data_IF_135376938680
#
_entry.id   IF_135376938680
#
_cell.length_a   1.000
_cell.length_b   1.000
_cell.length_c   1.000
_cell.angle_alpha   90.00
_cell.angle_beta   90.00
_cell.angle_gamma   90.00
#
_symmetry.space_group_name_H-M   'P 1'
#
loop_
_entity.id
_entity.type
_entity.pdbx_description
1 polymer ?
#
# COMPACT_ATOMS: atom_id res chain seq x y z
N UNK A 1 -10.57 16.51 17.37
CA UNK A 1 -10.36 15.91 16.26
C UNK A 1 -10.43 15.84 15.16
N UNK A 2 -9.95 16.01 13.89
CA UNK A 2 -10.57 16.12 12.50
C UNK A 2 -10.37 14.80 12.27
N UNK A 3 -9.63 14.05 12.87
CA UNK A 3 -10.08 12.12 12.16
C UNK A 3 -11.09 12.01 12.67
N UNK A 4 -11.97 12.17 14.26
CA UNK A 4 -12.79 12.06 14.80
C UNK A 4 -14.11 12.44 14.11
N UNK A 5 -13.57 13.54 13.73
CA UNK A 5 -14.94 14.53 13.28
C UNK A 5 -15.69 13.76 11.75
N UNK A 6 -14.18 12.86 11.14
CA UNK A 6 -14.42 12.35 9.87
C UNK A 6 -15.04 11.09 10.04
N UNK A 7 -14.93 10.69 11.10
CA UNK A 7 -15.45 8.91 11.21
C UNK A 7 -16.83 9.23 11.25
N UNK A 8 -17.31 10.31 12.01
CA UNK A 8 -18.71 10.78 13.11
C UNK A 8 -19.77 11.28 11.54
N UNK A 9 -18.96 11.72 10.29
CA UNK A 9 -19.76 12.18 9.16
C UNK A 9 -20.36 10.82 8.45
N UNK A 10 -18.69 10.12 8.14
CA UNK A 10 -19.36 8.52 7.70
C UNK A 10 -20.47 7.79 8.40
N UNK A 11 -20.35 7.63 9.50
CA UNK A 11 -21.60 6.82 10.66
C UNK A 11 -22.64 7.88 10.37
N UNK A 12 -23.07 8.98 10.42
CA UNK A 12 -24.21 9.46 10.71
C UNK A 12 -24.51 9.38 8.91
N UNK A 13 -24.12 9.30 7.93
CA UNK A 13 -24.63 9.19 6.49
C UNK A 13 -25.03 8.07 6.82
N UNK A 14 -24.11 6.81 6.83
CA UNK A 14 -24.35 5.62 6.66
C UNK A 14 -26.06 5.03 7.67
N UNK A 15 -26.04 5.92 8.87
CA UNK A 15 -27.16 5.47 9.96
C UNK A 15 -28.13 6.31 9.37
N UNK A 16 -28.06 7.03 8.55
CA UNK A 16 -29.21 8.01 7.57
C UNK A 16 -29.00 7.43 6.45
N UNK A 17 -29.21 6.28 5.88
CA UNK A 17 -29.20 5.17 4.86
C UNK A 17 -28.59 6.28 3.23
N UNK A 18 -27.52 6.63 3.44
CA UNK A 18 -26.53 6.93 2.63
C UNK A 18 -25.24 6.22 2.25
N UNK A 19 -25.31 6.10 1.36
CA UNK A 19 -24.29 5.52 0.86
C UNK A 19 -23.25 6.29 0.63
N UNK A 20 -21.60 5.61 1.04
CA UNK A 20 -20.21 6.61 1.41
C UNK A 20 -19.86 6.17 0.09
N UNK A 21 -18.90 6.59 -0.98
CA UNK A 21 -17.31 6.14 -1.60
C UNK A 21 -16.55 7.06 -0.91
N UNK A 22 -15.01 6.55 -0.41
CA UNK A 22 -14.08 7.12 -0.08
C UNK A 22 -12.59 7.15 0.08
N UNK A 23 -11.96 7.76 -0.89
CA UNK A 23 -10.65 7.76 -1.63
C UNK A 23 -9.56 8.18 -0.04
N UNK A 24 -10.06 8.31 1.15
CA UNK A 24 -9.26 8.46 2.43
C UNK A 24 -9.18 7.42 3.16
N UNK A 25 -8.07 6.67 3.31
CA UNK A 25 -8.19 5.48 3.77
C UNK A 25 -8.10 5.71 5.90
N UNK A 26 -8.38 6.92 6.23
CA UNK A 26 -8.12 6.70 7.36
C UNK A 26 -8.95 5.84 8.16
N UNK A 27 -10.58 6.08 7.82
CA UNK A 27 -11.70 5.50 8.64
C UNK A 27 -11.38 3.46 8.50
N UNK A 28 -10.65 2.93 7.28
CA UNK A 28 -10.50 1.61 6.47
C UNK A 28 -9.53 1.14 6.98
N UNK A 29 -8.46 2.16 7.61
CA UNK A 29 -6.91 1.45 8.42
C UNK A 29 -6.94 2.65 10.04
N UNK A 30 -7.87 2.88 10.36
CA UNK A 30 -8.06 2.71 11.89
C UNK A 30 -7.97 2.11 12.96
N UNK A 31 -8.45 1.97 13.69
CA UNK A 31 -8.98 0.76 15.19
C UNK A 31 -9.52 -0.07 14.11
N UNK A 32 -9.48 -1.64 14.68
CA UNK A 32 -10.37 -2.81 13.34
C UNK A 32 -12.17 -2.56 13.78
N UNK A 33 -12.42 -2.15 15.23
CA UNK A 33 -13.73 -2.01 15.78
C UNK A 33 -14.30 -0.81 14.57
N UNK A 34 -13.52 -0.22 15.06
CA UNK A 34 -14.27 1.44 14.11
C UNK A 34 -14.63 0.87 12.76
N UNK A 35 -13.91 0.63 11.66
CA UNK A 35 -14.14 -0.41 10.12
C UNK A 35 -15.12 -1.22 10.60
N UNK A 36 -14.98 -2.16 11.48
CA UNK A 36 -15.96 -3.19 11.83
C UNK A 36 -17.63 -2.86 11.79
N UNK A 37 -17.47 -1.48 12.57
CA UNK A 37 -18.47 -0.83 12.74
C UNK A 37 -19.24 -0.25 11.69
N UNK A 38 -18.50 0.59 10.86
CA UNK A 38 -18.69 1.26 9.43
C UNK A 38 -19.54 -0.03 8.61
N UNK A 39 -18.66 -0.99 8.66
CA UNK A 39 -19.19 -2.02 7.44
C UNK A 39 -20.14 -2.66 8.08
N UNK A 40 -20.62 -3.07 9.53
CA UNK A 40 -22.01 -3.25 10.04
C UNK A 40 -23.53 -2.57 9.88
N UNK A 41 -23.20 -1.30 10.16
CA UNK A 41 -24.01 -0.25 9.81
C UNK A 41 -24.25 0.05 8.29
N UNK A 42 -23.17 -0.03 7.57
CA UNK A 42 -23.54 -0.26 5.87
C UNK A 42 -24.50 -1.72 5.75
N UNK A 43 -23.95 -2.78 6.11
CA UNK A 43 -24.96 -4.03 5.63
C UNK A 43 -26.36 -3.66 6.58
N UNK A 44 -26.43 -3.36 7.86
CA UNK A 44 -27.42 -3.35 8.27
C UNK A 44 -28.46 -2.24 7.55
N UNK A 45 -28.23 -1.22 7.35
CA UNK A 45 -29.08 -0.30 6.55
C UNK A 45 -29.06 -0.40 4.91
N UNK A 46 -28.47 -2.03 4.45
CA UNK A 46 -28.58 -2.10 3.09
C UNK A 46 -28.28 -1.05 1.85
N UNK A 47 -27.01 -0.31 2.55
CA UNK A 47 -26.33 1.27 1.89
C UNK A 47 -24.66 0.67 1.34
N UNK A 48 -24.13 1.57 0.76
CA UNK A 48 -22.73 0.79 0.68
C UNK A 48 -21.48 1.61 0.99
N UNK A 49 -20.62 1.30 1.55
CA UNK A 49 -19.27 1.98 1.73
C UNK A 49 -18.56 1.27 1.17
N UNK A 50 -18.01 2.02 0.40
CA UNK A 50 -16.87 1.58 -0.94
C UNK A 50 -15.62 2.69 -0.82
N UNK A 51 -14.35 2.39 -0.53
CA UNK A 51 -13.43 2.49 -0.87
C UNK A 51 -12.44 1.95 -1.84
N UNK A 52 -12.25 1.42 -2.64
CA UNK A 52 -11.60 0.77 -3.73
C UNK A 52 -10.43 1.58 -3.72
N UNK A 53 -10.69 3.18 -4.11
CA UNK A 53 -9.31 3.89 -4.65
C UNK A 53 -8.19 3.76 -3.15
N UNK A 54 -8.25 3.45 -1.84
CA UNK A 54 -7.60 3.31 -0.85
C UNK A 54 -6.59 2.66 -0.98
N UNK A 55 -6.44 1.35 -2.03
CA UNK A 55 -5.65 1.11 -2.58
C UNK A 55 -5.15 0.81 -3.57
N UNK A 56 -3.72 1.38 -4.20
CA UNK A 56 -3.80 0.99 -5.88
C UNK A 56 -4.80 1.93 -6.67
N UNK A 57 -5.07 3.14 -6.70
CA UNK A 57 -6.20 4.20 -6.85
C UNK A 57 -6.82 3.52 -7.79
N UNK A 58 -6.61 3.44 -9.00
CA UNK A 58 -8.02 2.76 -9.67
C UNK A 58 -7.83 0.97 -9.74
N UNK A 59 -6.92 0.65 -9.63
CA UNK A 59 -6.88 -0.74 -9.99
C UNK A 59 -7.74 -1.73 -9.51
N UNK A 60 -8.91 -2.25 -9.36
CA UNK A 60 -9.82 -2.96 -8.97
C UNK A 60 -8.75 -4.11 -8.20
N UNK A 61 -8.56 -3.93 -6.96
CA UNK A 61 -7.72 -4.48 -5.84
C UNK A 61 -9.22 -5.29 -4.62
N UNK A 62 -9.59 -4.32 -4.04
CA UNK A 62 -10.63 -4.72 -2.86
C UNK A 62 -11.93 -5.53 -3.62
N UNK A 63 -12.45 -4.90 -4.74
CA UNK A 63 -13.59 -5.65 -5.41
C UNK A 63 -13.35 -6.87 -5.77
N UNK A 64 -11.88 -7.11 -6.53
CA UNK A 64 -11.18 -8.64 -6.64
C UNK A 64 -11.62 -9.60 -5.36
N UNK A 65 -10.89 -8.81 -4.31
CA UNK A 65 -10.95 -9.36 -2.85
C UNK A 65 -11.96 -10.07 -2.78
N UNK A 66 -12.94 -9.15 -2.74
CA UNK A 66 -14.40 -9.61 -2.18
C UNK A 66 -15.21 -10.54 -3.10
N UNK A 67 -14.75 -10.23 -4.66
CA UNK A 67 -15.77 -11.31 -5.37
C UNK A 67 -15.06 -12.40 -5.05
N UNK A 68 -13.90 -12.50 -4.78
CA UNK A 68 -13.07 -14.18 -4.64
C UNK A 68 -13.83 -14.68 -3.56
N UNK A 69 -13.74 -13.89 -2.19
CA UNK A 69 -14.80 -14.50 -1.09
C UNK A 69 -16.12 -14.79 -1.11
N UNK A 70 -16.49 -13.74 -1.76
CA UNK A 70 -18.18 -13.74 -2.34
C UNK A 70 -18.11 -15.33 -2.70
N UNK A 71 -17.68 -15.36 -3.77
CA UNK A 71 -17.71 -16.50 -4.67
C UNK A 71 -17.39 -17.94 -3.74
N UNK A 72 -16.85 -17.83 -2.37
CA UNK A 72 -16.81 -18.86 -1.38
C UNK A 72 -14.99 -19.09 -1.59
N UNK A 73 -13.94 -18.66 -1.85
CA UNK A 73 -12.96 -18.74 -2.41
C UNK A 73 -12.04 -18.03 -0.87
N UNK A 74 -11.28 -18.33 -0.39
CA UNK A 74 -10.14 -17.74 0.57
C UNK A 74 -9.10 -17.24 -0.06
N UNK A 75 -8.56 -16.16 0.44
CA UNK A 75 -7.39 -15.30 0.53
C UNK A 75 -6.20 -15.87 1.51
N UNK A 76 -5.06 -16.57 1.22
CA UNK A 76 -4.10 -17.10 1.53
C UNK A 76 -2.99 -16.05 2.47
N UNK A 77 -2.55 -15.89 1.02
CA UNK A 77 -1.81 -15.13 0.92
C UNK A 77 -1.47 -13.62 0.40
N UNK A 78 -1.09 -12.34 0.46
CA UNK A 78 -1.09 -11.24 0.00
C UNK A 78 0.34 -10.98 -0.24
N UNK A 79 1.10 -10.75 -1.60
CA UNK A 79 2.49 -10.17 -2.02
C UNK A 79 2.35 -8.70 -2.39
N UNK A 80 2.66 -7.57 -2.34
CA UNK A 80 2.61 -6.50 -3.11
C UNK A 80 3.42 -5.03 -3.04
N UNK A 81 3.75 -4.72 -3.88
CA UNK A 81 4.53 -3.45 -3.87
C UNK A 81 3.19 -2.03 -4.07
N UNK A 82 3.69 -1.80 -2.95
CA UNK A 82 2.26 -0.34 -2.60
C UNK A 82 2.39 1.09 -2.75
N UNK A 83 4.04 1.34 -2.68
CA UNK A 83 4.16 2.45 -2.76
C UNK A 83 4.95 2.93 -4.11
N UNK A 84 4.53 3.58 -4.95
CA UNK A 84 5.15 4.37 -6.28
C UNK A 84 6.46 4.95 -5.79
N UNK A 85 6.41 5.73 -4.64
CA UNK A 85 7.23 6.47 -4.17
C UNK A 85 9.09 5.71 -3.81
N UNK A 86 8.68 4.47 -2.99
CA UNK A 86 9.47 3.08 -2.94
C UNK A 86 9.71 2.62 -3.73
N UNK A 87 9.31 2.13 -4.99
CA UNK A 87 9.65 1.34 -6.38
C UNK A 87 10.16 2.38 -7.06
N UNK A 88 9.98 3.56 -7.04
CA UNK A 88 10.60 5.00 -7.75
C UNK A 88 12.42 4.79 -7.30
N UNK A 89 12.51 4.74 -5.89
CA UNK A 89 13.91 4.89 -5.59
C UNK A 89 14.69 3.81 -5.70
N UNK A 90 14.07 2.62 -5.66
CA UNK A 90 14.70 1.24 -6.00
C UNK A 90 15.04 0.82 -7.59
N UNK A 91 14.53 1.53 -7.89
CA UNK A 91 14.24 1.57 -9.22
C UNK A 91 15.62 2.49 -10.34
N UNK A 92 15.77 3.41 -9.29
CA UNK A 92 16.79 4.79 -9.92
C UNK A 92 17.95 4.76 -8.99
N UNK A 93 18.64 3.54 -8.06
CA UNK A 93 19.74 3.29 -7.50
C UNK A 93 20.47 2.95 -8.53
N UNK A 94 21.56 3.65 -8.71
CA UNK A 94 22.53 2.63 -9.75
C UNK A 94 23.72 3.00 -8.98
N UNK A 95 25.13 2.77 -9.85
CA UNK A 95 26.44 2.92 -9.61
C UNK A 95 26.91 4.41 -9.83
N UNK A 96 25.67 5.35 -10.13
CA UNK A 96 26.23 6.57 -10.84
C UNK A 96 25.21 7.55 -9.88
N UNK A 97 24.09 7.12 -9.32
CA UNK A 97 22.37 7.52 -8.38
C UNK A 97 22.83 6.83 -7.18
N UNK A 98 23.31 7.58 -6.85
CA UNK A 98 23.67 7.04 -4.98
C UNK A 98 22.33 7.21 -4.02
N UNK A 99 21.93 5.90 -3.16
CA UNK A 99 20.62 5.96 -2.28
C UNK A 99 20.13 7.71 -2.06
N UNK A 100 20.95 8.13 -1.22
CA UNK A 100 20.48 9.50 -1.29
C UNK A 100 19.85 10.74 -2.20
N UNK A 101 20.87 10.35 -3.24
CA UNK A 101 20.63 11.37 -4.48
C UNK A 101 18.94 10.68 -5.11
N UNK A 102 18.61 9.45 -4.83
CA UNK A 102 17.87 9.22 -5.64
C UNK A 102 16.14 9.37 -4.59
N UNK A 103 16.59 9.69 -3.33
CA UNK A 103 15.34 9.79 -2.51
C UNK A 103 14.74 11.53 -3.07
N UNK A 104 16.00 12.26 -2.76
CA UNK A 104 16.06 13.74 -3.76
C UNK A 104 15.26 14.05 -4.84
N UNK A 105 15.65 13.06 -6.32
CA UNK A 105 15.12 13.12 -6.59
C UNK A 105 13.61 12.54 -7.03
N UNK A 106 13.15 11.80 -6.04
CA UNK A 106 12.04 11.68 -6.02
C UNK A 106 11.01 12.44 -5.51
N UNK A 107 11.57 13.57 -4.77
CA UNK A 107 10.95 14.60 -4.67
C UNK A 107 11.36 15.78 -5.39
N UNK A 108 12.09 16.08 -6.12
CA UNK A 108 11.79 16.90 -7.66
C UNK A 108 10.87 16.58 -8.32
N UNK A 109 10.50 15.31 -8.56
CA UNK A 109 10.16 14.73 -9.45
C UNK A 109 8.15 14.46 -9.13
N UNK A 110 8.20 14.97 -7.76
CA UNK A 110 6.72 15.08 -7.17
C UNK A 110 6.18 13.66 -6.84
N UNK A 111 7.18 12.52 -6.99
CA UNK A 111 7.22 10.95 -6.17
C UNK A 111 6.70 11.00 -4.64
N UNK A 112 7.50 11.75 -3.99
CA UNK A 112 7.43 11.79 -2.75
C UNK A 112 6.75 12.92 -1.76
N UNK A 113 6.22 12.55 -0.86
CA UNK A 113 6.20 13.84 0.17
C UNK A 113 7.11 14.79 0.27
N UNK A 114 6.70 15.74 0.95
CA UNK A 114 7.65 17.22 1.14
C UNK A 114 8.82 16.65 2.15
N UNK A 115 8.20 15.96 3.06
CA UNK A 115 9.43 15.41 3.87
C UNK A 115 9.05 14.22 3.63
N UNK A 116 10.50 13.31 2.69
CA UNK A 116 10.73 11.60 2.03
C UNK A 116 10.23 10.89 3.62
N UNK A 117 10.74 11.16 4.95
CA UNK A 117 10.57 10.20 5.87
C UNK A 117 8.74 9.45 5.94
N UNK A 118 8.05 10.10 5.77
CA UNK A 118 6.75 9.97 5.52
C UNK A 118 6.87 8.55 4.67
N UNK A 119 7.12 8.67 3.21
CA UNK A 119 7.26 7.69 2.52
C UNK A 119 8.45 6.33 3.07
N UNK A 120 9.42 6.93 3.36
CA UNK A 120 10.64 5.90 4.03
C UNK A 120 9.99 4.79 5.06
N UNK A 121 9.03 6.09 6.08
CA UNK A 121 8.43 5.29 7.40
C UNK A 121 7.78 3.96 6.41
N UNK A 122 7.19 3.61 5.71
CA UNK A 122 6.16 2.15 5.26
C UNK A 122 5.05 2.78 5.56
N UNK A 123 4.32 3.65 6.52
CA UNK A 123 3.13 4.22 7.12
C UNK A 123 2.19 4.07 5.94
N UNK A 124 1.99 4.55 4.84
CA UNK A 124 1.10 4.31 3.80
C UNK A 124 0.69 2.84 3.34
N UNK A 125 1.75 2.28 2.87
CA UNK A 125 2.14 0.74 2.58
C UNK A 125 1.70 -0.21 4.04
N UNK A 126 1.74 0.49 5.49
CA UNK A 126 0.95 -0.59 6.03
C UNK A 126 -0.33 -0.04 6.24
N UNK A 127 -0.95 0.99 5.97
CA UNK A 127 -1.88 1.14 6.27
C UNK A 127 -3.04 0.34 4.96
N UNK A 128 -2.16 0.21 3.78
CA UNK A 128 -2.50 -0.14 2.29
C UNK A 128 -2.53 -1.68 2.99
N UNK A 129 -1.81 -2.08 3.50
CA UNK A 129 -1.93 -3.92 3.71
C UNK A 129 -2.49 -3.95 4.86
N UNK A 130 -2.83 -3.00 6.21
CA UNK A 130 -3.97 -3.76 6.75
C UNK A 130 -5.70 -3.46 6.23
N UNK A 131 -5.66 -2.72 5.04
CA UNK A 131 -7.39 -2.18 4.26
C UNK A 131 -7.22 -3.85 3.63
N UNK A 132 -6.32 -4.72 2.31
CA UNK A 132 -6.04 -5.76 2.23
C UNK A 132 -6.19 -6.70 3.06
N UNK A 133 -5.71 -7.05 4.40
CA UNK A 133 -5.98 -8.06 5.74
C UNK A 133 -7.23 -7.93 5.23
N UNK A 134 -7.92 -6.83 6.27
CA UNK A 134 -9.27 -6.81 6.66
C UNK A 134 -10.64 -7.23 5.23
N UNK A 135 -10.59 -6.54 4.55
CA UNK A 135 -11.22 -6.97 3.74
C UNK A 135 -10.75 -8.24 2.76
N UNK A 136 -10.05 -9.10 3.23
CA UNK A 136 -9.31 -10.75 2.76
C UNK A 136 -10.05 -11.15 4.27
N UNK A 137 -10.63 -10.72 5.07
CA UNK A 137 -11.15 -11.55 6.60
C UNK A 137 -10.25 -11.41 7.41
N UNK A 138 -9.16 -11.11 7.57
CA UNK A 138 -8.40 -11.10 8.63
C UNK A 138 -8.31 -9.67 9.61
N UNK A 139 -8.51 -10.32 10.99
CA UNK A 139 -8.49 -9.09 11.67
C UNK A 139 -6.96 -8.61 12.32
N UNK A 140 -6.60 -7.53 12.24
CA UNK A 140 -4.99 -7.11 11.98
C UNK A 140 -5.41 -5.43 12.36
N UNK A 141 -4.27 -4.96 13.24
CA UNK A 141 -4.77 -3.57 13.52
C UNK A 141 -2.64 -3.27 12.74
N UNK A 142 -2.64 -1.68 12.70
CA UNK A 142 -1.05 -1.39 12.16
C UNK A 142 -0.27 -1.73 12.77
N UNK A 143 -0.46 -1.84 14.30
CA UNK A 143 0.61 -1.94 15.53
C UNK A 143 1.02 -3.75 15.51
N UNK A 144 0.13 -4.44 14.71
CA UNK A 144 0.86 -5.49 14.57
C UNK A 144 1.59 -6.16 13.02
N UNK A 145 1.55 -5.28 12.22
CA UNK A 145 2.66 -5.24 11.28
C UNK A 145 3.88 -5.32 11.64
N UNK A 146 4.59 -6.33 11.50
CA UNK A 146 6.04 -6.46 11.60
C UNK A 146 6.74 -5.36 10.34
N UNK A 147 7.79 -4.52 10.86
CA UNK A 147 8.44 -3.36 10.10
C UNK A 147 9.69 -4.05 9.77
N UNK A 148 10.22 -4.13 8.83
CA UNK A 148 11.69 -4.25 8.30
C UNK A 148 12.26 -3.28 7.41
N UNK A 149 12.34 -1.92 8.34
CA UNK A 149 12.62 -0.80 7.29
C UNK A 149 14.40 -0.76 7.18
N UNK A 150 14.11 -0.30 6.08
CA UNK A 150 15.61 -0.22 5.54
C UNK A 150 16.26 1.38 5.71
N UNK A 151 15.94 2.00 6.62
CA UNK A 151 16.26 3.20 6.95
C UNK A 151 16.26 2.86 8.16
N UNK A 152 17.45 3.71 9.38
CA UNK A 152 17.33 3.32 10.58
C UNK A 152 16.31 4.21 11.57
N UNK A 153 15.80 4.19 12.60
CA UNK A 153 14.85 4.78 13.39
C UNK A 153 15.30 6.39 13.96
N UNK A 154 16.46 6.43 14.04
CA UNK A 154 16.95 7.56 13.94
C UNK A 154 17.46 8.48 12.96
N UNK A 155 16.93 8.40 12.01
CA UNK A 155 16.61 9.14 10.52
C UNK A 155 15.49 9.68 10.60
N UNK A 156 14.51 9.29 11.58
CA UNK A 156 12.75 10.01 11.34
C UNK A 156 12.85 10.30 12.73
N UNK A 157 14.01 11.08 13.18
CA UNK A 157 14.40 11.86 14.94
C UNK A 157 14.74 13.26 14.03
N UNK A 158 14.54 14.35 14.66
CA UNK A 158 15.00 15.89 14.40
C UNK A 158 14.70 16.79 13.49
N UNK A 159 14.84 17.06 13.02
CA UNK A 159 14.41 18.18 11.43
C UNK A 159 14.34 17.72 10.49
N UNK A 160 13.99 18.20 9.17
CA UNK A 160 14.31 17.20 8.05
C UNK A 160 15.72 18.13 7.34
N UNK A 161 16.35 19.24 7.70
CA UNK A 161 17.65 19.14 7.60
C UNK A 161 18.60 18.28 8.11
N UNK A 162 18.22 17.83 9.54
CA UNK A 162 19.52 16.88 9.97
C UNK A 162 19.18 15.76 9.31
N UNK A 163 18.18 15.23 8.67
CA UNK A 163 17.93 14.29 7.58
C UNK A 163 18.65 14.24 6.46
N UNK A 164 18.62 15.61 6.33
CA UNK A 164 19.01 15.07 4.62
C UNK A 164 20.89 15.60 5.26
N UNK A 165 21.21 15.96 6.40
CA UNK A 165 22.77 15.61 6.24
C UNK A 165 23.43 14.53 6.96
N UNK A 166 22.17 13.83 6.97
CA UNK A 166 22.76 12.33 7.61
C UNK A 166 22.20 11.36 6.64
N UNK A 167 21.37 11.15 5.38
CA UNK A 167 21.20 10.64 4.65
C UNK A 167 22.45 10.34 3.91
N UNK A 168 23.27 10.77 3.38
CA UNK A 168 24.55 10.06 2.54
C UNK A 168 25.34 9.37 3.42
N UNK A 169 25.20 9.01 4.78
CA UNK A 169 26.07 7.92 5.41
C UNK A 169 25.35 6.74 5.42
N UNK A 170 23.94 6.59 4.46
CA UNK A 170 23.72 5.07 3.69
C UNK A 170 24.04 4.76 2.71
N UNK A 171 24.51 5.88 1.89
CA UNK A 171 25.12 5.75 0.10
C UNK A 171 26.09 4.66 0.16
N UNK A 172 26.86 4.39 0.87
CA UNK A 172 27.97 3.63 0.87
C UNK A 172 27.59 1.98 0.89
N UNK A 173 26.49 1.87 2.54
CA UNK A 173 26.26 0.44 2.42
C UNK A 173 24.79 0.15 1.73
N UNK A 174 23.96 0.82 1.01
CA UNK A 174 23.50 0.65 -0.33
C UNK A 174 24.21 0.31 -0.96
N UNK A 175 25.21 1.08 -2.03
CA UNK A 175 26.05 0.47 -3.00
C UNK A 175 26.85 -0.62 -2.83
N UNK A 176 27.66 -0.74 -1.74
CA UNK A 176 27.97 -2.57 -1.39
C UNK A 176 26.92 -3.50 -1.85
N UNK A 177 25.40 -3.40 -1.19
CA UNK A 177 24.79 -4.43 -1.21
C UNK A 177 24.39 -4.72 -2.60
N UNK A 178 23.91 -2.91 -3.18
CA UNK A 178 23.36 -2.96 -4.39
C UNK A 178 24.59 -4.13 -6.00
N UNK A 179 25.84 -3.86 -5.38
CA UNK A 179 26.69 -4.76 -6.46
C UNK A 179 26.53 -6.44 -6.14
N UNK A 180 25.97 -6.46 -4.79
CA UNK A 180 26.20 -7.77 -4.89
C UNK A 180 24.61 -8.33 -5.83
N UNK A 181 23.68 -7.23 -5.07
CA UNK A 181 22.15 -8.04 -5.90
C UNK A 181 22.90 -8.05 -7.26
N UNK A 182 23.21 -6.61 -8.28
CA UNK A 182 23.49 -7.31 -9.86
C UNK A 182 24.31 -8.06 -10.20
N UNK A 183 25.29 -9.17 -9.54
CA UNK A 183 26.02 -10.17 -9.58
C UNK A 183 24.97 -11.09 -9.47
N UNK A 184 24.27 -10.93 -8.61
CA UNK A 184 23.27 -11.94 -8.28
C UNK A 184 21.52 -12.15 -9.46
N UNK A 185 21.60 -10.56 -10.16
CA UNK A 185 20.40 -10.36 -10.96
C UNK A 185 19.55 -10.35 -9.77
N UNK A 186 19.27 -9.58 -8.91
CA UNK A 186 18.27 -9.20 -8.00
C UNK A 186 18.30 -7.89 -7.95
N UNK A 187 16.67 -7.58 -7.37
CA UNK A 187 16.59 -6.03 -7.45
C UNK A 187 15.82 -5.62 -6.11
N UNK A 188 15.59 -4.49 -5.21
CA UNK A 188 15.17 -4.34 -4.15
C UNK A 188 13.85 -4.24 -4.68
N UNK A 189 12.72 -4.40 -3.69
CA UNK A 189 11.22 -4.17 -3.66
C UNK A 189 11.12 -3.99 -2.02
N UNK A 190 10.22 -2.90 -2.04
CA UNK A 190 9.65 -2.56 -0.71
C UNK A 190 8.23 -3.49 -0.58
N UNK A 191 8.37 -5.13 0.07
CA UNK A 191 7.46 -5.72 -0.43
C UNK A 191 6.11 -5.55 1.10
N UNK A 192 5.16 -5.30 0.64
CA UNK A 192 3.45 -6.15 1.88
C UNK A 192 3.53 -7.37 1.61
N UNK A 193 3.47 -8.16 2.83
CA UNK A 193 3.34 -8.98 2.84
C UNK A 193 2.02 -10.00 3.62
N UNK A 194 1.10 -10.37 3.75
CA UNK A 194 -0.12 -11.23 4.32
C UNK A 194 0.34 -12.50 4.18
N UNK A 195 0.65 -13.47 4.88
CA UNK A 195 0.39 -14.84 5.12
C UNK A 195 0.17 -15.39 6.41
N UNK A 196 -0.90 -16.56 6.18
CA UNK A 196 -1.14 -17.37 7.57
C UNK A 196 -1.82 -15.91 8.87
N UNK A 197 -2.18 -15.29 8.79
CA UNK A 197 -2.38 -14.14 9.58
C UNK A 197 -1.69 -13.10 9.66
N UNK A 198 -0.24 -13.08 9.62
CA UNK A 198 0.85 -12.21 9.65
C UNK A 198 0.96 -11.07 9.08
N UNK A 199 1.17 -10.12 8.97
CA UNK A 199 1.59 -9.24 8.27
C UNK A 199 3.01 -8.33 8.31
N UNK A 200 3.42 -7.85 7.33
CA UNK A 200 5.14 -7.48 7.38
C UNK A 200 4.89 -6.81 6.12
N UNK A 201 5.63 -5.58 6.17
CA UNK A 201 6.55 -4.26 5.50
C UNK A 201 8.10 -4.80 5.59
N UNK A 202 8.58 -4.40 4.49
CA UNK A 202 9.64 -4.60 4.24
C UNK A 202 10.73 -4.90 3.14
N UNK A 203 12.07 -4.33 3.30
CA UNK A 203 12.64 -4.38 1.98
C UNK A 203 13.09 -5.36 1.48
N UNK A 204 12.74 -6.44 0.76
CA UNK A 204 12.92 -7.67 -0.03
C UNK A 204 14.27 -7.98 -1.36
N UNK A 205 14.89 -8.55 -1.57
CA UNK A 205 15.60 -8.97 -2.83
C UNK A 205 14.90 -9.60 -3.52
N UNK A 206 14.51 -9.54 -4.87
CA UNK A 206 13.87 -10.16 -5.58
C UNK A 206 14.21 -10.39 -7.27
N UNK A 207 14.46 -11.87 -7.43
CA UNK A 207 14.85 -12.43 -8.51
C UNK A 207 14.43 -12.56 -10.05
N UNK A 208 15.22 -12.83 -10.72
CA UNK A 208 14.19 -12.74 -12.26
C UNK A 208 13.44 -13.42 -12.68
N UNK A 209 13.16 -14.90 -11.96
CA UNK A 209 11.91 -15.43 -11.71
C UNK A 209 10.76 -14.74 -10.91
N UNK A 210 11.01 -13.81 -9.92
CA UNK A 210 9.66 -13.12 -9.10
C UNK A 210 8.87 -11.94 -10.05
N UNK A 211 7.85 -11.93 -9.76
CA UNK A 211 6.54 -11.36 -10.52
C UNK A 211 7.06 -9.37 -10.36
N UNK A 212 8.08 -9.17 -9.21
CA UNK A 212 8.28 -8.15 -8.79
C UNK A 212 9.47 -7.48 -9.66
N UNK A 213 10.23 -8.99 -10.30
CA UNK A 213 11.45 -8.06 -10.29
C UNK A 213 11.43 -6.88 -11.96
N UNK A 214 11.13 -7.07 -12.48
CA UNK A 214 10.45 -6.81 -13.95
C UNK A 214 9.45 -5.27 -13.58
N UNK A 215 9.12 -5.09 -11.80
CA UNK A 215 8.09 -3.57 -11.99
C UNK A 215 8.84 -2.53 -12.22
N UNK A 216 8.40 -1.85 -13.23
CA UNK A 216 8.92 -0.53 -13.23
C UNK A 216 8.55 0.55 -13.16
N UNK A 217 9.12 1.90 -13.06
CA UNK A 217 8.86 3.03 -12.66
C UNK A 217 7.94 3.25 -11.01
N UNK A 218 6.84 4.10 -11.06
CA UNK A 218 6.40 3.84 -9.71
C UNK A 218 4.65 2.93 -9.50
N UNK A 219 4.84 2.30 -10.37
CA UNK A 219 3.75 1.01 -10.55
C UNK A 219 3.84 0.46 -9.20
N UNK A 220 2.50 -0.27 -9.05
CA UNK A 220 2.04 -0.90 -8.17
C UNK A 220 1.59 -2.50 -8.45
N UNK A 221 2.01 -3.37 -7.85
CA UNK A 221 1.83 -4.92 -8.24
C UNK A 221 1.42 -5.61 -6.97
N UNK A 222 -0.02 -6.21 -7.34
CA UNK A 222 -0.27 -7.32 -6.01
C UNK A 222 -0.59 -8.97 -6.48
N UNK A 223 -0.04 -9.62 -5.85
CA UNK A 223 -0.69 -11.09 -6.00
C UNK A 223 -1.17 -11.54 -4.94
N UNK A 224 -2.65 -12.48 -5.40
CA UNK A 224 -3.39 -12.90 -5.00
C UNK A 224 -3.24 -13.98 -4.49
N UNK A 225 -2.65 -15.18 -3.81
CA UNK A 225 -2.85 -16.26 -3.28
C UNK A 225 -3.99 -16.92 -2.68
N UNK A 226 -5.05 -17.33 -3.84
CA UNK A 226 -6.20 -18.18 -2.85
C UNK A 226 -6.16 -19.56 -2.70
N UNK A 227 -7.38 -20.42 -2.27
CA UNK A 227 -7.47 -21.60 -1.97
C UNK A 227 -7.56 -22.78 -3.70
N UNK A 228 -8.39 -21.14 -4.95
CA UNK A 228 -8.18 -21.73 -6.43
C UNK A 228 -7.45 -21.32 -7.10
N UNK A 229 -6.43 -20.14 -6.41
CA UNK A 229 -4.97 -19.67 -7.49
C UNK A 229 -3.98 -19.89 -6.55
N UNK A 230 -3.73 -21.35 -6.11
CA UNK A 230 -2.35 -21.84 -5.23
C UNK A 230 -1.26 -21.83 -6.29
N UNK A 231 -1.31 -22.59 -7.09
CA UNK A 231 -0.30 -22.76 -8.31
C UNK A 231 0.18 -21.49 -9.07
N UNK A 232 -0.75 -20.53 -9.90
CA UNK A 232 -0.69 -19.91 -10.14
C UNK A 232 -1.40 -18.43 -9.51
N UNK A 233 -1.06 -17.64 -8.99
CA UNK A 233 -1.35 -16.60 -8.07
C UNK A 233 -2.18 -15.59 -8.88
N UNK A 234 -3.21 -14.96 -8.96
CA UNK A 234 -3.99 -13.70 -9.88
C UNK A 234 -2.57 -12.75 -8.96
N UNK A 235 -2.86 -12.13 -10.21
CA UNK A 235 -1.65 -10.98 -10.19
C UNK A 235 -2.68 -9.52 -10.97
N UNK A 236 -2.06 -8.47 -10.23
CA UNK A 236 -3.44 -7.23 -10.40
C UNK A 236 -2.17 -5.96 -10.80
N UNK A 237 -1.48 -5.82 -11.85
CA UNK A 237 -0.43 -4.19 -11.72
C UNK A 237 -0.96 -3.27 -12.63
N UNK A 238 -0.36 -2.23 -12.35
CA UNK A 238 -1.09 -0.74 -13.28
C UNK A 238 -0.24 0.13 -12.23
N UNK A 239 -0.68 1.58 -12.62
CA UNK A 239 -0.59 2.43 -11.66
C UNK A 239 -1.33 2.59 -10.72
N UNK A 240 -0.58 2.89 -9.35
CA UNK A 240 -0.92 3.02 -8.08
C UNK A 240 -0.86 4.34 -7.10
N UNK A 241 -0.98 5.13 -8.26
CA UNK A 241 -1.03 6.26 -8.12
C UNK A 241 -1.59 7.54 -8.90
N UNK A 242 -1.84 8.74 -8.84
CA UNK A 242 -2.28 10.06 -9.91
C UNK A 242 -4.11 10.17 -10.02
N UNK A 243 -4.46 11.37 -10.31
CA UNK A 243 -5.54 12.27 -10.09
C UNK A 243 -6.64 11.31 -10.97
N UNK A 244 -6.32 11.52 -12.45
CA UNK A 244 -6.82 10.43 -13.48
C UNK A 244 -7.40 9.28 -12.78
N UNK A 245 -6.44 8.22 -12.42
CA UNK A 245 -6.85 7.02 -12.16
C UNK A 245 -7.66 6.67 -10.83
N UNK A 246 -7.31 7.44 -9.79
CA UNK A 246 -7.83 7.87 -8.53
C UNK A 246 -9.53 8.10 -8.59
N UNK A 247 -9.88 9.61 -9.31
CA UNK A 247 -11.06 9.82 -10.03
C UNK A 247 -11.65 9.08 -10.86
N UNK A 248 -10.96 8.13 -11.71
CA UNK A 248 -11.89 7.13 -11.85
C UNK A 248 -12.41 6.28 -11.35
N UNK A 249 -11.27 5.45 -10.46
CA UNK A 249 -12.14 4.80 -9.20
C UNK A 249 -13.18 5.15 -8.54
N UNK A 250 -12.54 6.11 -7.99
CA UNK A 250 -14.19 6.68 -7.10
C UNK A 250 -15.24 6.82 -7.98
N UNK A 251 -15.11 7.15 -9.24
CA UNK A 251 -16.27 7.33 -10.03
C UNK A 251 -17.02 5.49 -10.43
N UNK A 252 -15.90 5.21 -10.75
CA UNK A 252 -16.32 3.59 -10.62
C UNK A 252 -17.69 3.05 -9.33
N UNK A 253 -16.86 3.30 -7.88
CA UNK A 253 -18.22 3.28 -6.87
C UNK A 253 -19.18 3.67 -6.85
N UNK A 254 -19.47 4.93 -7.60
CA UNK A 254 -20.33 6.26 -7.23
C UNK A 254 -21.09 5.10 -8.42
N UNK A 255 -20.83 4.55 -9.77
CA UNK A 255 -21.41 3.92 -10.52
C UNK A 255 -21.79 3.13 -9.96
N UNK A 256 -21.50 2.00 -9.61
CA UNK A 256 -21.69 0.66 -8.93
C UNK A 256 -22.46 1.21 -7.40
N UNK A 257 -23.25 2.16 -7.31
CA UNK A 257 -23.97 2.40 -6.35
C UNK A 257 -25.23 2.81 -6.76
N UNK A 258 -24.61 3.40 -8.10
CA UNK A 258 -25.83 3.50 -9.04
C UNK A 258 -26.60 2.56 -9.54
N UNK A 259 -25.95 1.16 -9.56
CA UNK A 259 -26.41 0.20 -10.89
C UNK A 259 -26.67 -0.06 -11.88
N UNK A 260 -25.60 1.11 -12.71
CA UNK A 260 -25.67 1.58 -13.94
C UNK A 260 -24.43 0.57 -14.35
#
# INVERSE_FOLDING_TARGET
DRRQRQMCIRDSLLMHNVSVVAANKIAASSEYENYRELKQIARQRGVKYLFETNVGAGLPIINTINDLIHSGDKILKIEAVLSGTLNYIFNKISADIPFSRTIKMAQEERYSEPDPRIDLSGKDVIRKLVILAREAGYRIEQSDVEKNLFVPDDFFEGSLDDFWKKVPSLDAGFEARRKVLEAENKHWRFVARLENGKASVGLQEVGVNHPFYGLEGSNNIILLTTERYKEYPMMIQGYGAGAGVTAAGVFADIMSIANV
#
